data_IF_903206839828
#
_entry.id   IF_903206839828
#
_cell.length_a   1.000
_cell.length_b   1.000
_cell.length_c   1.000
_cell.angle_alpha   90.00
_cell.angle_beta   90.00
_cell.angle_gamma   90.00
#
_symmetry.space_group_name_H-M   'P 1'
#
loop_
_entity.id
_entity.type
_entity.pdbx_description
1 polymer ?
#
# COMPACT_ATOMS: atom_id res chain seq x y z
N UNK A 1 -16.90 -16.96 12.20
CA UNK A 1 -16.47 -15.76 13.02
C UNK A 1 -17.03 -14.75 13.12
N UNK A 2 -16.57 -14.54 14.66
CA UNK A 2 -17.75 -13.72 15.61
C UNK A 2 -17.32 -12.14 15.81
N UNK A 3 -16.27 -11.52 14.94
CA UNK A 3 -15.81 -10.04 14.73
C UNK A 3 -15.11 -9.99 13.67
N UNK A 4 -14.47 -9.18 13.07
CA UNK A 4 -13.56 -8.44 12.61
C UNK A 4 -12.78 -6.98 13.35
N UNK A 5 -11.33 -7.54 13.56
CA UNK A 5 -10.68 -6.39 14.22
C UNK A 5 -10.33 -5.27 12.93
N UNK A 6 -10.75 -4.48 13.08
CA UNK A 6 -9.97 -3.27 12.17
C UNK A 6 -9.82 -1.86 12.67
N UNK A 7 -9.56 -0.46 12.14
CA UNK A 7 -9.41 0.86 12.77
C UNK A 7 -10.35 1.46 12.09
N UNK A 8 -10.18 3.02 12.60
CA UNK A 8 -10.96 3.74 11.67
C UNK A 8 -10.68 4.31 10.18
N UNK A 9 -9.37 3.91 10.01
CA UNK A 9 -8.71 4.59 8.63
C UNK A 9 -9.01 3.01 7.45
N UNK A 10 -8.98 2.47 7.57
CA UNK A 10 -9.02 0.98 7.03
C UNK A 10 -10.69 0.46 7.42
N UNK A 11 -11.61 0.81 7.63
CA UNK A 11 -12.75 0.81 7.48
C UNK A 11 -13.87 2.04 8.25
N UNK A 12 -13.80 2.84 7.58
CA UNK A 12 -14.19 4.12 7.93
C UNK A 12 -15.99 4.18 7.94
N UNK A 13 -16.61 4.78 9.24
CA UNK A 13 -18.26 4.54 9.56
C UNK A 13 -18.69 5.11 8.38
N UNK A 14 -20.17 4.14 7.99
CA UNK A 14 -20.48 3.45 6.84
C UNK A 14 -20.00 2.39 6.33
N UNK A 15 -18.94 1.79 6.54
CA UNK A 15 -18.54 0.71 5.82
C UNK A 15 -18.65 -0.69 6.12
N UNK A 16 -19.44 -0.73 7.70
CA UNK A 16 -19.39 -1.74 8.01
C UNK A 16 -20.37 -2.61 7.46
N UNK A 17 -21.16 -2.21 6.64
CA UNK A 17 -22.41 -2.93 5.67
C UNK A 17 -21.10 -3.70 4.70
N UNK A 18 -20.05 -3.38 4.37
CA UNK A 18 -19.24 -4.66 3.78
C UNK A 18 -18.63 -5.86 4.45
N UNK A 19 -19.10 -5.65 5.69
CA UNK A 19 -18.70 -6.88 6.43
C UNK A 19 -19.99 -7.66 6.75
N UNK A 20 -19.83 -9.12 7.19
CA UNK A 20 -20.84 -9.86 7.49
C UNK A 20 -20.69 -9.79 9.56
N UNK A 21 -19.09 -9.83 9.56
CA UNK A 21 -18.62 -9.89 10.83
C UNK A 21 -18.69 -8.49 11.89
N UNK A 22 -19.41 -8.52 13.07
CA UNK A 22 -19.35 -7.38 13.58
C UNK A 22 -18.05 -6.49 13.60
N UNK A 23 -17.78 -5.16 13.29
CA UNK A 23 -16.57 -4.71 13.34
C UNK A 23 -15.65 -3.68 14.38
N UNK A 24 -14.72 -4.42 14.79
CA UNK A 24 -13.96 -3.91 16.48
C UNK A 24 -13.34 -2.94 16.15
N UNK A 25 -13.38 -1.75 16.57
CA UNK A 25 -12.25 -0.59 16.32
C UNK A 25 -11.11 -0.38 16.82
N UNK A 26 -9.83 -0.67 16.61
CA UNK A 26 -8.95 -0.48 17.56
C UNK A 26 -8.68 1.25 17.22
N UNK A 27 -8.05 1.48 18.63
CA UNK A 27 -7.30 2.97 18.64
C UNK A 27 -6.01 3.59 18.08
N UNK A 28 -5.40 2.67 17.67
CA UNK A 28 -4.02 3.21 16.82
C UNK A 28 -3.43 2.20 15.93
N UNK A 29 -4.73 1.99 15.10
CA UNK A 29 -4.30 0.65 13.83
C UNK A 29 -4.12 -0.62 13.97
N UNK A 30 -4.52 -1.62 12.73
CA UNK A 30 -4.75 -2.76 12.67
C UNK A 30 -3.46 -3.45 12.59
N UNK A 31 -2.28 -2.82 11.82
CA UNK A 31 -1.34 -3.03 11.89
C UNK A 31 0.28 -3.30 12.42
N UNK A 32 0.83 -4.07 13.01
CA UNK A 32 2.21 -3.68 13.84
C UNK A 32 3.13 -4.36 13.43
N UNK A 33 3.95 -3.32 12.24
CA UNK A 33 5.20 -3.73 11.72
C UNK A 33 6.36 -3.81 12.72
N UNK A 34 7.16 -5.18 12.43
CA UNK A 34 8.66 -5.32 12.79
C UNK A 34 9.53 -5.31 11.87
N UNK A 35 10.19 -4.51 11.84
CA UNK A 35 11.62 -4.47 10.98
C UNK A 35 12.24 -6.20 10.89
N UNK A 36 12.36 -6.82 9.58
CA UNK A 36 13.45 -8.26 9.89
C UNK A 36 14.85 -8.10 10.08
N UNK A 37 14.78 -8.91 11.04
CA UNK A 37 17.01 -8.51 11.36
C UNK A 37 17.53 -8.79 9.94
N UNK A 38 17.14 -9.38 9.18
CA UNK A 38 18.10 -9.47 7.90
C UNK A 38 18.14 -8.22 6.92
N UNK A 39 17.36 -7.19 7.23
CA UNK A 39 17.51 -5.82 6.32
C UNK A 39 18.73 -5.39 5.54
N UNK A 40 18.83 -5.43 4.44
CA UNK A 40 19.38 -5.04 3.62
C UNK A 40 19.76 -3.56 4.10
N UNK A 41 21.16 -3.15 4.02
CA UNK A 41 21.88 -1.62 4.36
C UNK A 41 21.59 -0.92 2.92
N UNK A 42 20.80 0.62 3.56
CA UNK A 42 20.44 1.29 2.37
C UNK A 42 21.55 1.51 1.38
N UNK A 43 20.99 1.72 0.12
CA UNK A 43 21.75 2.18 -1.23
C UNK A 43 21.18 3.61 -1.38
N UNK A 44 22.04 4.32 -2.42
CA UNK A 44 21.84 5.67 -3.13
C UNK A 44 20.44 5.84 -3.93
N UNK A 45 19.59 6.76 -3.94
CA UNK A 45 18.51 6.35 -5.00
C UNK A 45 18.49 6.34 -6.07
N UNK A 46 17.74 5.40 -6.85
CA UNK A 46 18.31 5.49 -8.57
C UNK A 46 18.22 6.89 -9.25
N UNK A 47 17.40 8.19 -8.85
CA UNK A 47 17.70 9.30 -9.39
C UNK A 47 19.17 10.07 -9.44
N UNK A 48 19.99 9.25 -8.41
CA UNK A 48 21.09 9.96 -8.28
C UNK A 48 22.02 9.57 -9.50
N UNK A 49 21.85 8.80 -10.35
CA UNK A 49 22.34 7.77 -11.77
C UNK A 49 21.81 7.69 -12.22
N UNK A 50 20.43 8.09 -13.01
CA UNK A 50 19.47 7.55 -13.91
C UNK A 50 19.59 9.48 -14.87
N UNK A 51 19.76 10.42 -13.93
CA UNK A 51 19.48 11.65 -14.61
C UNK A 51 17.67 11.84 -14.65
N UNK A 52 17.02 10.77 -14.17
CA UNK A 52 15.81 10.91 -13.99
C UNK A 52 14.96 10.51 -12.73
N UNK A 53 13.53 10.71 -12.58
CA UNK A 53 12.85 10.09 -11.33
C UNK A 53 12.52 8.79 -11.73
N UNK A 54 12.74 7.84 -11.01
CA UNK A 54 12.10 6.43 -10.90
C UNK A 54 11.13 6.13 -9.89
N UNK A 55 10.21 5.58 -10.10
CA UNK A 55 9.14 5.26 -10.12
C UNK A 55 9.14 3.42 -9.51
N UNK A 56 8.51 3.26 -8.61
CA UNK A 56 8.29 1.53 -8.21
C UNK A 56 7.51 0.58 -7.83
N UNK A 57 6.70 0.38 -7.82
CA UNK A 57 5.90 -0.45 -7.21
C UNK A 57 5.94 -1.70 -7.04
N UNK A 58 6.12 -2.32 -5.36
CA UNK A 58 6.43 -3.48 -5.05
C UNK A 58 5.26 -4.04 -4.61
N UNK A 59 4.14 -4.24 -5.51
CA UNK A 59 2.98 -5.14 -4.93
C UNK A 59 3.30 -6.35 -5.79
N UNK A 60 2.14 -7.00 -5.38
CA UNK A 60 1.70 -8.46 -6.24
C UNK A 60 1.07 -8.02 -7.32
N UNK A 61 1.18 -9.04 -8.59
CA UNK A 61 0.83 -8.92 -9.81
C UNK A 61 -0.65 -8.47 -9.90
N UNK A 62 -1.51 -9.16 -8.93
CA UNK A 62 -2.95 -9.29 -8.96
C UNK A 62 -3.47 -8.14 -8.50
N UNK A 63 -2.73 -7.39 -8.33
CA UNK A 63 -2.99 -5.43 -7.93
C UNK A 63 -2.53 -4.86 -9.20
N UNK A 64 -2.07 -5.51 -10.02
CA UNK A 64 -1.96 -4.93 -11.07
C UNK A 64 -3.20 -4.65 -12.60
N UNK A 65 -3.88 -3.12 -12.65
CA UNK A 65 -4.84 -3.43 -13.77
C UNK A 65 -4.57 -2.30 -14.54
N UNK A 66 -5.42 -2.08 -15.16
CA UNK A 66 -5.04 -1.48 -16.22
C UNK A 66 -5.25 0.67 -15.89
N UNK A 67 -5.87 0.19 -15.14
CA UNK A 67 -6.09 1.62 -14.72
C UNK A 67 -4.84 2.35 -13.17
N UNK A 68 -3.92 1.37 -13.21
CA UNK A 68 -2.90 1.05 -12.65
C UNK A 68 -1.49 1.39 -13.45
N UNK A 69 -1.57 0.97 -14.75
CA UNK A 69 -0.44 1.90 -15.95
C UNK A 69 -0.57 2.53 -15.74
N UNK A 70 0.38 2.97 -15.60
CA UNK A 70 1.14 4.87 -15.67
C UNK A 70 1.45 4.62 -17.51
N UNK A 71 0.10 5.81 -18.04
CA UNK A 71 0.39 5.76 -19.71
C UNK A 71 1.53 6.45 -19.46
N UNK A 72 2.79 6.90 -20.09
CA UNK A 72 4.08 7.56 -20.43
C UNK A 72 2.87 7.96 -21.99
N UNK A 73 2.69 9.22 -21.54
CA UNK A 73 2.57 10.33 -22.57
C UNK A 73 4.15 10.68 -22.95
N UNK A 74 5.19 9.72 -23.47
CA UNK A 74 5.86 10.60 -23.96
C UNK A 74 5.45 11.43 -25.04
N UNK A 75 5.29 12.54 -24.59
CA UNK A 75 5.16 14.29 -25.55
C UNK A 75 6.61 13.98 -26.12
N UNK A 76 6.75 13.77 -27.34
CA UNK A 76 7.54 14.13 -28.71
C UNK A 76 7.04 15.49 -29.07
N UNK A 77 7.50 16.24 -29.06
CA UNK A 77 7.44 17.70 -29.81
C UNK A 77 8.24 18.71 -28.94
#
# INVERSE_FOLDING_TARGET
MDAVLMDEWHAPAGSETQFVEPVIRLPAGRFCYTPVPWMPALTPAPTLTRGHITFGSFNNTVKLDFATQVREEVSFT
#
